data_IF_457287402346
#
_entry.id   IF_457287402346
#
_cell.length_a   1.000
_cell.length_b   1.000
_cell.length_c   1.000
_cell.angle_alpha   90.00
_cell.angle_beta   90.00
_cell.angle_gamma   90.00
#
_symmetry.space_group_name_H-M   'P 1'
#
loop_
_entity.id
_entity.type
_entity.pdbx_description
1 polymer ?
#
# COMPACT_ATOMS: atom_id res chain seq x y z
N UNK A 1 -24.44 -12.60 -42.90
CA UNK A 1 -23.24 -11.58 -42.40
C UNK A 1 -23.24 -10.84 -41.75
N UNK A 2 -24.18 -9.84 -42.61
CA UNK A 2 -24.71 -8.27 -42.40
C UNK A 2 -26.07 -8.53 -41.00
N UNK A 3 -26.58 -9.24 -40.57
CA UNK A 3 -26.98 -8.84 -39.47
C UNK A 3 -25.96 -9.11 -37.86
N UNK A 4 -25.42 -9.80 -37.60
CA UNK A 4 -24.00 -10.03 -37.19
C UNK A 4 -23.41 -8.89 -36.72
N UNK A 5 -23.22 -8.06 -38.05
CA UNK A 5 -22.75 -6.51 -37.98
C UNK A 5 -23.34 -5.30 -37.50
N UNK A 6 -24.62 -5.38 -37.98
CA UNK A 6 -25.85 -4.24 -37.63
C UNK A 6 -26.34 -4.56 -35.84
N UNK A 7 -26.30 -5.97 -35.29
CA UNK A 7 -26.55 -6.02 -33.63
C UNK A 7 -24.82 -5.69 -33.24
N UNK A 8 -23.56 -6.35 -33.44
CA UNK A 8 -22.60 -5.85 -33.00
C UNK A 8 -22.38 -4.46 -32.93
N UNK A 9 -23.00 -3.59 -34.08
CA UNK A 9 -22.94 -1.81 -34.11
C UNK A 9 -23.62 -1.12 -33.16
N UNK A 10 -25.32 -2.04 -32.68
CA UNK A 10 -26.07 -1.71 -32.21
C UNK A 10 -25.66 -1.66 -30.36
N UNK A 11 -25.32 -2.74 -30.00
CA UNK A 11 -24.45 -2.94 -28.64
C UNK A 11 -23.18 -2.23 -28.24
N UNK A 12 -22.73 -1.72 -29.70
CA UNK A 12 -21.43 -0.82 -29.11
C UNK A 12 -21.93 0.75 -29.10
N UNK A 13 -23.31 0.99 -30.38
CA UNK A 13 -23.83 2.46 -29.92
C UNK A 13 -24.18 2.71 -28.53
N UNK A 14 -25.29 1.64 -28.21
CA UNK A 14 -25.90 1.02 -26.61
C UNK A 14 -24.47 1.05 -25.43
N UNK A 15 -23.78 0.76 -25.56
CA UNK A 15 -23.05 0.89 -24.94
C UNK A 15 -22.20 2.25 -24.37
N UNK A 16 -22.01 2.79 -25.65
CA UNK A 16 -21.17 4.12 -26.08
C UNK A 16 -22.29 5.08 -25.06
N UNK A 17 -23.36 5.19 -25.74
CA UNK A 17 -24.64 6.17 -25.09
C UNK A 17 -24.68 5.82 -23.34
N UNK A 18 -25.02 4.62 -22.88
CA UNK A 18 -24.69 4.17 -21.65
C UNK A 18 -23.20 5.09 -20.63
N UNK A 19 -22.33 4.51 -21.31
CA UNK A 19 -21.01 4.79 -20.84
C UNK A 19 -20.82 6.23 -20.57
N UNK A 20 -21.37 7.23 -21.98
CA UNK A 20 -21.62 8.57 -21.42
C UNK A 20 -22.44 9.14 -20.78
N UNK A 21 -23.75 8.44 -20.39
CA UNK A 21 -24.44 8.53 -19.42
C UNK A 21 -24.13 8.73 -17.87
N UNK A 22 -23.38 7.42 -18.18
CA UNK A 22 -22.48 7.45 -16.23
C UNK A 22 -21.53 8.50 -16.06
N UNK A 23 -20.80 8.91 -18.01
CA UNK A 23 -20.06 10.03 -17.22
C UNK A 23 -20.38 10.90 -16.90
N UNK A 24 -21.26 12.00 -17.43
CA UNK A 24 -22.62 12.64 -16.99
C UNK A 24 -23.14 12.63 -15.34
N UNK A 25 -23.31 11.31 -15.08
CA UNK A 25 -23.79 11.03 -13.89
C UNK A 25 -22.83 11.67 -12.89
N UNK A 26 -21.72 10.78 -13.42
CA UNK A 26 -20.48 11.46 -11.78
C UNK A 26 -20.15 13.05 -12.32
N UNK A 27 -20.16 13.50 -13.13
CA UNK A 27 -19.74 15.35 -13.39
C UNK A 27 -21.00 15.89 -12.72
N UNK A 28 -22.33 15.50 -13.07
CA UNK A 28 -23.26 15.44 -12.34
C UNK A 28 -22.98 15.89 -10.93
N UNK A 29 -22.97 14.93 -10.62
CA UNK A 29 -22.78 14.47 -8.55
C UNK A 29 -21.51 15.44 -8.09
N UNK A 30 -20.28 15.34 -8.92
CA UNK A 30 -19.42 16.11 -8.82
C UNK A 30 -19.70 17.73 -7.96
N UNK A 31 -20.86 17.77 -8.46
CA UNK A 31 -20.94 19.91 -8.35
C UNK A 31 -22.35 19.68 -7.30
N UNK A 32 -23.55 18.61 -6.74
CA UNK A 32 -24.31 18.60 -5.78
C UNK A 32 -24.68 17.95 -5.40
N UNK A 33 -23.44 16.66 -4.79
CA UNK A 33 -24.30 15.28 -3.85
C UNK A 33 -22.85 14.97 -3.15
N UNK A 34 -22.99 13.98 -2.18
CA UNK A 34 -22.19 13.60 -1.26
C UNK A 34 -21.22 12.69 -1.83
N UNK A 35 -19.91 12.83 -1.42
CA UNK A 35 -19.04 11.51 -2.33
C UNK A 35 -19.61 10.18 -2.20
N UNK A 36 -19.77 9.81 -1.20
CA UNK A 36 -20.89 8.42 -1.58
C UNK A 36 -21.35 8.33 -2.81
N UNK A 37 -22.35 9.40 -3.32
CA UNK A 37 -22.94 9.13 -4.27
C UNK A 37 -22.20 9.30 -5.99
N UNK A 38 -21.29 10.24 -5.40
CA UNK A 38 -19.85 10.54 -7.04
C UNK A 38 -18.98 9.09 -6.57
N UNK A 39 -18.42 8.23 -5.75
CA UNK A 39 -18.17 7.13 -5.42
C UNK A 39 -18.82 5.43 -6.13
N UNK A 40 -19.85 6.24 -5.99
CA UNK A 40 -21.42 5.03 -6.68
C UNK A 40 -21.04 5.43 -8.05
N UNK A 41 -21.23 6.20 -8.91
CA UNK A 41 -21.43 6.71 -9.84
C UNK A 41 -20.44 6.68 -10.65
N UNK A 42 -19.08 6.75 -9.95
CA UNK A 42 -17.61 6.42 -10.64
C UNK A 42 -17.42 4.72 -10.30
N UNK A 43 -17.92 3.76 -9.60
CA UNK A 43 -18.18 2.41 -9.44
C UNK A 43 -19.08 1.76 -10.34
N UNK A 44 -19.96 2.52 -10.80
CA UNK A 44 -20.87 1.78 -11.57
C UNK A 44 -20.51 2.69 -13.16
N UNK A 45 -19.46 3.59 -13.61
CA UNK A 45 -18.63 4.17 -14.62
C UNK A 45 -17.99 2.85 -14.83
N UNK A 46 -16.62 2.32 -13.64
CA UNK A 46 -15.64 1.32 -13.65
C UNK A 46 -16.24 0.91 -14.47
N UNK A 47 -17.46 -0.33 -13.73
CA UNK A 47 -17.80 -1.53 -14.33
C UNK A 47 -18.63 -1.57 -15.98
N UNK A 48 -19.40 -0.11 -16.11
CA UNK A 48 -19.82 -0.48 -17.59
C UNK A 48 -18.23 -0.34 -18.23
N UNK A 49 -17.24 0.08 -17.49
CA UNK A 49 -15.75 0.14 -18.32
C UNK A 49 -15.37 -0.99 -18.60
N UNK A 50 -15.40 -2.10 -17.56
CA UNK A 50 -14.38 -3.17 -17.41
C UNK A 50 -15.45 -4.40 -18.21
N UNK A 51 -16.93 -4.19 -18.31
CA UNK A 51 -17.37 -5.24 -19.00
C UNK A 51 -17.30 -5.79 -20.42
N UNK A 52 -15.79 -5.52 -20.94
CA UNK A 52 -15.54 -6.53 -22.08
C UNK A 52 -15.42 -8.08 -21.52
N UNK A 53 -16.31 -9.19 -21.29
CA UNK A 53 -16.63 -10.36 -21.53
C UNK A 53 -15.72 -11.00 -20.31
N UNK A 54 -16.56 -11.72 -19.38
CA UNK A 54 -16.26 -13.22 -18.78
C UNK A 54 -17.50 -13.27 -18.13
N UNK A 55 -18.29 -14.33 -19.49
CA UNK A 55 -19.24 -14.81 -19.15
C UNK A 55 -18.64 -16.36 -18.75
N UNK A 56 -18.86 -16.59 -17.62
CA UNK A 56 -17.98 -17.60 -16.87
C UNK A 56 -19.50 -18.62 -16.47
N UNK A 57 -19.66 -19.42 -17.20
CA UNK A 57 -20.53 -20.91 -16.84
C UNK A 57 -20.04 -21.06 -15.29
N UNK A 58 -21.32 -21.40 -14.72
CA UNK A 58 -20.69 -22.03 -13.14
C UNK A 58 -20.32 -23.37 -13.42
N UNK A 59 -18.99 -23.51 -13.39
CA UNK A 59 -18.13 -24.78 -13.12
C UNK A 59 -18.16 -25.36 -12.19
N UNK A 60 -19.21 -26.21 -11.39
CA UNK A 60 -18.97 -26.78 -10.36
C UNK A 60 -17.68 -27.47 -10.33
N UNK A 61 -16.74 -26.80 -9.55
CA UNK A 61 -15.12 -26.66 -9.37
C UNK A 61 -15.08 -27.99 -8.64
N UNK A 62 -14.69 -29.27 -9.16
CA UNK A 62 -14.25 -30.06 -8.41
C UNK A 62 -12.95 -29.92 -7.53
N UNK A 63 -12.96 -29.98 -6.20
CA UNK A 63 -11.99 -29.20 -5.46
C UNK A 63 -10.77 -30.60 -5.41
N UNK A 64 -9.98 -30.25 -6.72
CA UNK A 64 -8.98 -31.01 -6.69
C UNK A 64 -8.14 -30.99 -5.39
N UNK A 65 -7.64 -31.93 -4.50
CA UNK A 65 -6.95 -32.14 -3.29
C UNK A 65 -5.25 -31.67 -4.05
N UNK A 66 -4.82 -31.52 -5.56
CA UNK A 66 -3.70 -31.29 -5.44
C UNK A 66 -3.25 -29.43 -5.54
N UNK A 67 -2.37 -29.15 -5.24
CA UNK A 67 -2.28 -27.94 -5.01
C UNK A 67 -1.97 -27.17 -6.26
N UNK A 68 -2.56 -25.95 -6.38
CA UNK A 68 -1.65 -25.23 -7.40
C UNK A 68 -0.28 -24.61 -7.67
N UNK A 69 -0.04 -24.91 -8.62
CA UNK A 69 1.69 -23.98 -8.49
C UNK A 69 1.69 -22.94 -9.69
N UNK A 70 2.51 -21.99 -8.13
CA UNK A 70 2.22 -20.58 -8.63
C UNK A 70 3.91 -20.58 -8.59
N UNK A 71 4.74 -20.07 -10.07
CA UNK A 71 6.16 -19.23 -9.83
C UNK A 71 6.53 -18.09 -9.64
N UNK A 72 7.21 -17.80 -8.65
CA UNK A 72 7.13 -16.51 -8.04
C UNK A 72 8.00 -15.90 -9.07
N UNK A 73 7.70 -14.27 -9.40
CA UNK A 73 8.63 -13.46 -10.26
C UNK A 73 10.40 -13.83 -9.97
N UNK A 74 10.92 -13.38 -10.82
CA UNK A 74 12.69 -13.15 -10.97
C UNK A 74 12.67 -12.17 -9.82
N UNK A 75 12.33 -11.11 -9.86
CA UNK A 75 12.04 -9.92 -9.06
C UNK A 75 10.59 -9.95 -8.30
N UNK A 76 10.73 -9.73 -7.04
CA UNK A 76 8.98 -9.71 -6.47
C UNK A 76 9.45 -7.85 -5.73
N UNK A 77 8.79 -7.03 -6.63
CA UNK A 77 9.41 -5.11 -6.83
C UNK A 77 8.28 -4.67 -6.95
N UNK A 78 8.43 -3.79 -6.04
CA UNK A 78 7.69 -2.48 -6.32
C UNK A 78 7.97 -1.06 -6.90
N UNK A 79 9.56 -1.47 -6.72
CA UNK A 79 10.21 0.05 -6.95
C UNK A 79 10.37 0.11 -8.28
N UNK A 80 10.56 -0.69 -9.81
CA UNK A 80 10.11 -0.75 -10.99
C UNK A 80 9.17 -0.84 -11.34
N UNK A 81 8.95 -0.31 -12.01
CA UNK A 81 7.52 -0.43 -12.97
C UNK A 81 7.14 -1.60 -13.65
N UNK A 82 8.07 -2.69 -14.70
CA UNK A 82 7.74 -3.90 -14.86
C UNK A 82 7.58 -5.00 -14.09
N UNK A 83 8.50 -5.02 -13.00
CA UNK A 83 8.35 -5.96 -11.97
C UNK A 83 7.25 -5.72 -10.65
N UNK A 84 6.79 -4.06 -10.56
CA UNK A 84 5.92 -3.88 -10.25
C UNK A 84 4.66 -4.60 -10.56
N UNK A 85 3.74 -4.80 -12.13
CA UNK A 85 3.50 -5.29 -12.88
C UNK A 85 3.34 -6.96 -12.73
N UNK A 86 4.41 -7.18 -12.55
CA UNK A 86 4.55 -8.76 -12.43
C UNK A 86 3.76 -9.30 -10.92
N UNK A 87 4.38 -8.42 -9.99
CA UNK A 87 4.35 -8.85 -8.99
C UNK A 87 2.71 -8.70 -8.40
N UNK A 88 2.12 -7.68 -8.69
CA UNK A 88 0.99 -7.53 -8.22
C UNK A 88 0.07 -8.54 -9.05
N UNK A 89 0.43 -9.19 -10.67
CA UNK A 89 -0.12 -9.93 -10.95
C UNK A 89 0.13 -11.49 -10.78
N UNK A 90 0.94 -11.64 -9.92
CA UNK A 90 1.63 -13.04 -9.22
C UNK A 90 0.35 -12.83 -7.79
N UNK A 91 0.25 -11.99 -7.03
CA UNK A 91 -0.28 -11.62 -5.83
C UNK A 91 -1.95 -11.46 -6.17
N UNK A 92 -2.26 -11.59 -7.40
CA UNK A 92 -3.66 -11.08 -7.07
C UNK A 92 -4.12 -12.94 -7.70
N UNK A 93 -3.13 -13.49 -8.70
CA UNK A 93 -3.79 -14.67 -9.15
C UNK A 93 -3.72 -15.48 -7.98
N UNK A 94 -3.32 -15.40 -7.19
CA UNK A 94 -2.67 -16.39 -6.13
C UNK A 94 -3.64 -15.77 -4.86
N UNK A 95 -4.31 -14.77 -5.04
CA UNK A 95 -5.77 -14.40 -4.21
C UNK A 95 -6.93 -14.91 -4.56
N UNK A 96 -7.14 -14.97 -5.95
CA UNK A 96 -8.12 -15.23 -6.88
C UNK A 96 -8.18 -16.98 -6.51
N UNK A 97 -7.29 -17.69 -6.52
CA UNK A 97 -7.24 -18.96 -6.88
C UNK A 97 -7.23 -19.47 -4.81
N UNK A 98 -6.79 -18.99 -4.13
CA UNK A 98 -7.06 -19.30 -2.65
C UNK A 98 -8.83 -18.73 -2.31
N UNK A 99 -9.12 -17.67 -2.83
CA UNK A 99 -10.48 -17.42 -2.35
C UNK A 99 -11.80 -18.55 -3.21
N UNK A 100 -11.22 -18.85 -4.19
CA UNK A 100 -11.83 -20.33 -4.93
C UNK A 100 -12.23 -21.59 -4.20
N UNK A 101 -11.23 -21.18 -2.88
CA UNK A 101 -11.22 -22.64 -2.00
C UNK A 101 -10.21 -23.22 -2.31
N UNK A 102 -9.29 -23.21 -3.19
CA UNK A 102 -8.10 -23.72 -3.49
C UNK A 102 -6.69 -23.73 -2.53
N UNK A 103 -5.60 -24.96 -2.89
CA UNK A 103 -4.71 -24.54 -1.94
C UNK A 103 -3.70 -24.62 -2.81
N UNK A 104 -2.56 -23.83 -2.44
CA UNK A 104 -1.42 -23.58 -3.73
C UNK A 104 -0.22 -23.87 -3.32
N UNK A 105 1.07 -23.79 -4.19
CA UNK A 105 2.15 -23.79 -3.96
C UNK A 105 3.16 -23.04 -4.38
N UNK A 106 3.61 -21.95 -3.64
CA UNK A 106 4.68 -21.00 -4.03
C UNK A 106 6.03 -21.84 -4.61
N UNK A 107 6.57 -21.62 -5.73
CA UNK A 107 7.94 -21.64 -6.84
C UNK A 107 8.97 -20.42 -6.28
N UNK A 108 9.85 -20.53 -5.69
CA UNK A 108 10.83 -19.58 -5.37
C UNK A 108 12.36 -19.90 -6.35
N UNK A 109 11.95 -20.60 -6.83
CA UNK A 109 13.71 -21.86 -7.48
C UNK A 109 13.81 -20.23 -8.60
N UNK A 110 13.09 -19.22 -9.03
CA UNK A 110 14.03 -18.10 -9.90
C UNK A 110 14.05 -17.41 -9.29
N UNK A 111 13.62 -16.69 -8.15
CA UNK A 111 13.36 -15.38 -7.47
C UNK A 111 14.89 -15.10 -7.23
N UNK A 112 15.14 -14.16 -7.64
CA UNK A 112 16.80 -13.34 -7.15
C UNK A 112 16.49 -11.97 -6.27
N UNK A 113 15.75 -11.59 -6.30
CA UNK A 113 15.62 -10.35 -5.67
C UNK A 113 13.82 -10.11 -5.16
N UNK A 114 13.79 -9.64 -3.85
CA UNK A 114 12.56 -9.12 -3.48
C UNK A 114 13.16 -7.81 -2.65
N UNK A 115 11.99 -6.52 -3.18
CA UNK A 115 12.07 -5.27 -2.20
C UNK A 115 11.38 -5.40 -0.95
N UNK A 116 11.61 -4.35 -0.17
CA UNK A 116 10.64 -4.39 1.39
C UNK A 116 9.69 -4.03 0.98
N UNK A 117 9.07 -3.24 0.15
CA UNK A 117 7.49 -2.92 0.24
C UNK A 117 7.20 -4.14 -0.79
N UNK A 118 7.63 -4.84 -1.24
CA UNK A 118 6.63 -5.78 -2.10
C UNK A 118 6.83 -7.08 -1.48
N UNK A 119 7.72 -7.14 -0.60
CA UNK A 119 7.61 -8.61 0.89
C UNK A 119 6.53 -7.64 2.18
N UNK A 120 6.60 -6.82 2.25
CA UNK A 120 5.87 -6.40 3.28
C UNK A 120 4.13 -6.37 2.88
N UNK A 121 3.92 -6.46 1.92
CA UNK A 121 2.48 -6.44 1.50
C UNK A 121 2.29 -7.86 0.80
N UNK A 122 3.20 -8.83 0.42
CA UNK A 122 3.11 -10.32 0.34
C UNK A 122 3.02 -11.22 1.16
N UNK A 123 3.82 -11.03 2.09
CA UNK A 123 3.52 -11.49 3.64
C UNK A 123 2.21 -10.88 4.57
N UNK A 124 1.65 -9.41 4.25
CA UNK A 124 0.55 -9.01 4.65
C UNK A 124 -0.64 -9.81 3.89
N UNK A 125 -0.86 -10.14 2.86
CA UNK A 125 -1.49 -11.11 1.92
C UNK A 125 -1.67 -12.33 2.19
N UNK A 126 -0.50 -13.27 2.26
CA UNK A 126 -0.63 -14.15 3.07
C UNK A 126 -1.20 -14.35 4.02
N UNK A 127 -0.89 -13.91 5.24
CA UNK A 127 -1.37 -13.74 6.44
C UNK A 127 -3.12 -13.94 6.23
N UNK A 128 -3.45 -12.40 5.64
CA UNK A 128 -4.92 -12.20 5.36
C UNK A 128 -5.62 -13.40 4.65
N UNK A 129 -5.33 -14.04 4.26
CA UNK A 129 -5.54 -15.19 2.67
C UNK A 129 -5.49 -16.42 3.59
N UNK A 130 -4.37 -16.88 4.57
CA UNK A 130 -4.25 -18.12 5.63
C UNK A 130 -5.60 -17.60 6.80
N UNK A 131 -5.62 -17.15 6.83
CA UNK A 131 -6.77 -16.57 8.56
C UNK A 131 -8.27 -16.79 7.88
N UNK A 132 -8.59 -16.11 6.45
CA UNK A 132 -10.10 -16.32 5.74
C UNK A 132 -10.39 -17.87 5.23
N UNK A 133 -9.29 -18.18 5.08
CA UNK A 133 -9.64 -19.59 4.48
C UNK A 133 -9.86 -20.81 5.11
N UNK A 134 -10.47 -21.56 4.99
CA UNK A 134 -11.26 -23.07 6.18
C UNK A 134 -9.91 -24.12 6.15
N UNK A 135 -8.46 -23.61 5.34
CA UNK A 135 -7.44 -24.86 5.78
C UNK A 135 -6.42 -24.05 6.65
N UNK A 136 -6.70 -22.92 6.94
CA UNK A 136 -5.52 -21.68 7.56
C UNK A 136 -4.03 -21.87 6.96
N UNK A 137 -2.98 -21.52 7.81
CA UNK A 137 -1.60 -22.16 7.13
C UNK A 137 -1.42 -22.88 6.23
N UNK A 138 -2.47 -24.21 6.02
CA UNK A 138 -1.96 -25.39 5.23
C UNK A 138 -2.26 -25.45 3.71
N UNK A 139 -2.77 -23.54 3.55
CA UNK A 139 -3.76 -23.57 1.90
C UNK A 139 -2.42 -23.27 1.50
N UNK A 140 -1.76 -22.73 1.87
CA UNK A 140 -0.48 -22.24 1.28
C UNK A 140 0.77 -23.49 1.53
N UNK A 141 1.38 -23.55 0.56
CA UNK A 141 3.03 -24.38 1.09
C UNK A 141 3.81 -23.49 0.07
N UNK A 142 5.34 -23.96 -0.01
CA UNK A 142 6.12 -23.32 -0.93
C UNK A 142 7.70 -23.92 -1.10
N UNK A 143 8.47 -23.45 -2.08
CA UNK A 143 9.22 -24.58 -2.13
C UNK A 143 10.70 -23.66 -1.47
N UNK A 144 11.55 -23.98 -0.73
CA UNK A 144 12.79 -23.34 -0.12
C UNK A 144 13.21 -22.45 -1.58
N UNK A 145 13.90 -21.33 -1.08
CA UNK A 145 14.47 -20.75 -2.52
C UNK A 145 16.25 -21.61 -2.28
N UNK A 146 16.32 -21.60 -3.87
CA UNK A 146 17.71 -22.12 -4.24
C UNK A 146 18.81 -20.85 -3.77
N UNK A 147 18.32 -19.25 -4.03
CA UNK A 147 19.34 -18.55 -3.29
C UNK A 147 19.13 -18.10 -2.06
N UNK A 148 20.24 -18.27 -1.51
CA UNK A 148 20.54 -18.29 -0.15
C UNK A 148 20.19 -16.79 0.90
N UNK A 149 20.18 -15.97 0.00
CA UNK A 149 19.71 -14.61 0.33
C UNK A 149 18.34 -14.59 0.26
N UNK A 150 17.96 -15.09 -0.75
CA UNK A 150 15.69 -15.34 -0.43
C UNK A 150 15.56 -15.60 0.38
N UNK A 151 15.83 -16.81 0.90
CA UNK A 151 15.67 -17.82 2.01
C UNK A 151 16.00 -17.12 3.64
N UNK A 152 17.14 -16.21 3.59
CA UNK A 152 17.49 -15.61 4.54
C UNK A 152 16.54 -14.51 4.82
N UNK A 153 15.87 -13.66 3.69
CA UNK A 153 14.51 -12.74 4.01
C UNK A 153 13.36 -13.50 4.04
N UNK A 154 12.67 -14.36 3.46
CA UNK A 154 11.74 -14.85 3.85
C UNK A 154 11.85 -15.92 5.71
N UNK A 155 13.00 -15.97 5.97
CA UNK A 155 13.39 -16.46 7.36
C UNK A 155 12.98 -14.97 7.89
N UNK A 156 13.81 -14.07 7.89
CA UNK A 156 13.97 -12.85 8.64
C UNK A 156 12.84 -12.03 8.92
N UNK A 157 11.84 -11.89 7.67
CA UNK A 157 10.22 -11.60 7.54
C UNK A 157 9.44 -12.26 8.45
N UNK A 158 9.63 -13.51 9.00
CA UNK A 158 8.74 -14.46 9.55
C UNK A 158 7.87 -15.08 8.82
N UNK A 159 8.03 -15.58 7.48
CA UNK A 159 7.56 -16.05 6.16
C UNK A 159 6.97 -17.35 6.31
N UNK A 160 8.34 -18.21 7.39
CA UNK A 160 8.50 -19.71 7.33
C UNK A 160 7.58 -19.60 8.55
N UNK A 161 7.75 -18.83 9.94
CA UNK A 161 6.83 -19.27 10.71
C UNK A 161 5.34 -19.10 10.61
N UNK A 162 5.50 -18.13 9.61
CA UNK A 162 3.23 -17.68 9.56
C UNK A 162 3.17 -19.27 8.83
N UNK A 163 4.13 -19.98 7.39
CA UNK A 163 3.20 -20.87 6.95
C UNK A 163 3.86 -22.32 7.76
N UNK A 164 4.69 -21.89 8.91
CA UNK A 164 4.93 -23.37 9.79
C UNK A 164 5.60 -24.24 9.35
N UNK A 165 6.64 -23.91 8.00
CA UNK A 165 7.32 -24.41 7.52
C UNK A 165 9.09 -24.54 8.17
N UNK A 166 9.68 -25.66 8.26
CA UNK A 166 10.97 -25.90 9.10
C UNK A 166 11.91 -24.77 8.41
N UNK A 167 12.47 -24.78 8.71
CA UNK A 167 13.66 -23.56 8.46
C UNK A 167 14.74 -24.42 7.90
N UNK A 168 15.84 -24.31 6.65
CA UNK A 168 17.02 -24.46 6.91
C UNK A 168 18.32 -23.26 7.72
N UNK A 169 19.22 -24.39 8.05
CA UNK A 169 20.65 -23.39 8.40
C UNK A 169 20.61 -22.42 6.68
N UNK A 170 21.00 -21.34 6.87
CA UNK A 170 21.20 -20.02 5.78
C UNK A 170 22.14 -18.87 6.32
N UNK A 171 22.73 -18.98 5.32
CA UNK A 171 23.80 -17.38 5.49
C UNK A 171 23.12 -15.99 6.04
N UNK A 172 23.61 -16.10 7.08
CA UNK A 172 23.37 -14.24 7.40
C UNK A 172 23.63 -12.96 6.66
N UNK A 173 23.02 -12.13 6.21
CA UNK A 173 23.25 -11.00 5.30
C UNK A 173 22.83 -9.85 6.44
N UNK A 174 23.95 -9.02 6.13
CA UNK A 174 23.79 -8.08 6.78
C UNK A 174 22.75 -6.93 6.33
N UNK A 175 22.34 -6.83 5.27
CA UNK A 175 21.41 -6.49 4.29
C UNK A 175 19.93 -6.73 4.51
N UNK A 176 20.13 -8.10 5.55
CA UNK A 176 18.93 -8.34 5.12
C UNK A 176 18.61 -8.83 6.98
N UNK A 177 19.44 -8.92 8.02
CA UNK A 177 19.10 -9.27 9.32
C UNK A 177 19.01 -7.88 9.89
N UNK A 178 19.50 -6.63 9.26
CA UNK A 178 18.86 -5.02 10.36
C UNK A 178 17.47 -4.96 10.40
N UNK A 179 16.64 -5.61 9.52
CA UNK A 179 15.16 -5.37 9.30
C UNK A 179 14.80 -6.09 10.50
N UNK A 180 13.80 -5.16 11.24
CA UNK A 180 12.79 -5.74 12.25
C UNK A 180 11.12 -5.66 12.03
N UNK A 181 10.62 -7.12 11.86
CA UNK A 181 9.41 -6.96 11.38
C UNK A 181 8.15 -6.74 12.99
N UNK A 182 7.44 -6.71 12.83
CA UNK A 182 6.03 -6.27 13.74
C UNK A 182 4.69 -5.99 13.01
N UNK A 183 3.72 -6.23 13.39
CA UNK A 183 1.99 -6.26 13.29
C UNK A 183 1.28 -6.24 14.34
N UNK A 184 0.34 -5.40 14.15
CA UNK A 184 -0.33 -5.18 15.14
C UNK A 184 -1.71 -4.32 14.46
N UNK A 185 -3.16 -4.64 15.56
CA UNK A 185 -4.68 -4.72 15.41
C UNK A 185 -4.91 -3.12 15.84
N UNK A 186 -4.04 -2.85 17.15
CA UNK A 186 -4.26 -1.80 17.65
C UNK A 186 -3.15 -0.40 17.51
N UNK A 187 -4.19 0.68 18.19
CA UNK A 187 -3.27 2.18 17.91
C UNK A 187 -1.73 2.02 19.06
N UNK A 188 -1.78 1.40 20.09
CA UNK A 188 -1.29 1.34 20.79
C UNK A 188 0.23 0.84 20.24
N UNK A 189 1.31 1.37 20.19
CA UNK A 189 2.65 0.92 19.79
C UNK A 189 3.49 -0.01 20.47
N UNK A 190 3.14 -1.01 21.84
CA UNK A 190 4.05 -1.49 22.60
C UNK A 190 5.03 -2.42 22.29
N UNK A 191 4.89 -3.20 20.63
CA UNK A 191 5.70 -3.58 20.31
C UNK A 191 6.63 -2.89 19.49
N UNK A 192 5.85 -1.35 19.12
CA UNK A 192 6.67 -0.62 18.02
C UNK A 192 7.48 0.53 19.24
N UNK A 193 7.37 0.56 20.76
CA UNK A 193 7.87 1.21 21.37
C UNK A 193 9.45 1.11 21.53
N UNK A 194 9.96 -0.24 21.59
CA UNK A 194 11.27 -0.41 21.34
C UNK A 194 11.94 0.05 20.13
N UNK A 195 11.16 -0.61 19.07
CA UNK A 195 11.67 -0.50 17.68
C UNK A 195 11.89 1.45 17.67
N UNK A 196 10.83 2.03 18.17
CA UNK A 196 10.91 3.42 18.22
C UNK A 196 12.00 3.83 19.24
N UNK A 197 12.01 3.48 20.23
CA UNK A 197 13.06 3.67 21.74
C UNK A 197 14.84 3.42 20.85
N UNK A 198 14.95 2.35 20.10
CA UNK A 198 16.42 2.61 19.83
C UNK A 198 15.97 3.84 18.03
N UNK A 199 15.34 3.83 17.40
CA UNK A 199 15.25 5.15 16.66
C UNK A 199 15.30 6.11 17.10
N UNK A 200 14.72 6.45 18.22
CA UNK A 200 14.99 7.89 19.01
C UNK A 200 16.50 8.07 19.69
N UNK A 201 16.77 7.06 20.00
CA UNK A 201 18.92 7.52 20.59
C UNK A 201 19.54 7.89 19.30
N UNK A 202 18.78 7.61 17.56
CA UNK A 202 20.04 7.41 17.06
C UNK A 202 19.69 8.58 16.21
N UNK A 203 18.42 9.64 16.16
CA UNK A 203 17.61 10.43 15.73
C UNK A 203 18.16 12.17 16.62
N UNK A 204 18.61 12.88 16.33
CA UNK A 204 18.10 14.38 16.98
C UNK A 204 16.97 14.35 17.46
N UNK A 205 16.51 15.18 18.85
CA UNK A 205 15.74 15.20 19.32
C UNK A 205 14.14 15.50 18.60
N UNK A 206 14.53 16.58 17.59
CA UNK A 206 13.27 17.31 17.42
C UNK A 206 12.97 16.77 16.66
N UNK A 207 13.35 16.02 15.57
CA UNK A 207 13.44 15.30 14.32
C UNK A 207 12.88 13.60 14.93
N UNK A 208 13.31 13.41 15.81
CA UNK A 208 12.45 12.40 16.39
C UNK A 208 11.07 12.01 16.70
N UNK A 209 11.29 13.58 17.28
CA UNK A 209 9.46 13.42 18.10
C UNK A 209 8.25 13.29 16.45
N UNK A 210 9.21 14.07 15.53
CA UNK A 210 8.00 14.24 14.03
C UNK A 210 8.16 13.46 13.72
N UNK A 211 9.17 12.63 13.85
CA UNK A 211 9.19 10.99 13.03
C UNK A 211 8.73 10.16 13.97
N UNK A 212 8.55 9.79 14.75
CA UNK A 212 7.67 9.04 16.03
C UNK A 212 5.99 9.20 15.83
N UNK A 213 5.78 10.63 15.65
CA UNK A 213 4.36 11.10 15.32
C UNK A 213 3.81 10.53 14.22
N UNK A 214 4.76 10.63 12.86
CA UNK A 214 4.44 10.34 11.84
C UNK A 214 4.25 8.63 11.84
N UNK A 215 5.23 7.96 12.04
CA UNK A 215 5.26 6.79 12.21
C UNK A 215 3.74 5.94 13.03
N UNK A 216 3.33 6.60 14.48
CA UNK A 216 2.25 6.66 15.18
C UNK A 216 0.82 6.87 14.49
N UNK A 217 0.81 7.78 13.71
CA UNK A 217 -0.43 8.36 12.91
C UNK A 217 -0.51 7.30 12.01
N UNK A 218 0.88 6.79 10.82
CA UNK A 218 0.51 6.18 10.56
C UNK A 218 0.18 4.55 9.82
N UNK A 219 0.64 4.03 11.48
CA UNK A 219 -0.26 2.86 11.98
C UNK A 219 -1.39 2.83 12.62
N UNK A 220 -1.81 4.30 13.76
CA UNK A 220 -3.25 4.72 13.74
C UNK A 220 -4.23 4.52 12.28
N UNK A 221 -3.82 5.29 11.11
CA UNK A 221 -4.82 5.67 9.81
C UNK A 221 -4.60 3.94 9.41
N UNK A 222 -3.63 3.06 9.76
CA UNK A 222 -3.66 1.73 8.98
C UNK A 222 -4.87 0.88 9.36
N UNK A 223 -5.23 1.21 11.00
CA UNK A 223 -6.57 0.86 11.78
C UNK A 223 -7.82 1.24 11.91
N UNK A 224 -7.65 2.76 12.32
CA UNK A 224 -8.99 3.45 12.28
C UNK A 224 -9.55 3.80 11.04
N UNK A 225 -8.79 4.08 10.11
CA UNK A 225 -9.54 4.25 8.68
C UNK A 225 -9.47 3.39 7.58
N UNK A 226 -8.46 2.81 7.69
CA UNK A 226 -8.11 1.78 6.04
C UNK A 226 -9.23 1.14 6.33
N UNK A 227 -9.43 0.35 7.52
CA UNK A 227 -10.85 -0.94 6.81
C UNK A 227 -12.56 0.24 7.21
N UNK A 228 -12.43 1.10 6.69
CA UNK A 228 -13.92 1.79 6.95
C UNK A 228 -14.73 1.23 5.44
N UNK A 229 -15.75 0.77 5.76
CA UNK A 229 -16.78 -0.06 4.69
C UNK A 229 -15.76 -0.92 4.04
N UNK A 230 -14.81 -1.48 4.87
CA UNK A 230 -14.09 -3.05 4.38
C UNK A 230 -15.02 -4.10 4.86
N UNK A 231 -15.17 -5.05 3.74
CA UNK A 231 -16.28 -6.25 3.75
C UNK A 231 -15.51 -7.30 4.06
N UNK A 232 -14.29 -7.58 3.81
CA UNK A 232 -12.90 -8.20 3.54
C UNK A 232 -12.03 -8.44 4.56
N UNK A 233 -11.67 -7.54 5.68
CA UNK A 233 -11.01 -7.61 6.73
C UNK A 233 -11.64 -6.87 7.91
N UNK A 234 -11.76 -7.42 9.26
CA UNK A 234 -12.17 -7.62 10.64
C UNK A 234 -11.30 -7.47 11.29
N UNK A 235 -11.63 -6.84 12.78
CA UNK A 235 -10.33 -6.71 13.70
C UNK A 235 -10.99 -8.34 14.47
N UNK A 236 -12.23 -8.99 14.21
CA UNK A 236 -12.35 -10.31 15.18
C UNK A 236 -11.21 -11.68 14.43
N UNK A 237 -11.15 -11.15 13.28
CA UNK A 237 -10.25 -12.26 12.61
C UNK A 237 -8.71 -11.81 12.12
N UNK A 238 -8.10 -11.15 13.10
CA UNK A 238 -7.28 -10.26 13.03
C UNK A 238 -6.54 -9.93 11.36
N UNK A 239 -7.05 -9.55 10.25
CA UNK A 239 -6.97 -9.72 9.37
C UNK A 239 -7.49 -7.90 9.11
N UNK A 240 -8.11 -7.07 10.30
CA UNK A 240 -8.03 -5.71 10.17
C UNK A 240 -6.79 -5.54 10.92
N UNK A 241 -5.42 -5.18 10.16
CA UNK A 241 -4.11 -4.57 10.73
C UNK A 241 -3.42 -4.00 10.24
N UNK A 242 -2.05 -3.71 10.77
CA UNK A 242 -0.53 -2.97 10.01
C UNK A 242 0.27 -3.85 10.22
N UNK A 243 0.71 -3.90 9.24
CA UNK A 243 2.46 -4.58 9.33
C UNK A 243 3.28 -3.48 8.90
N UNK A 244 4.38 -3.67 9.37
CA UNK A 244 5.65 -2.97 9.39
C UNK A 244 6.85 -3.74 9.46
N UNK A 245 7.95 -2.99 8.80
CA UNK A 245 9.52 -3.30 8.61
C UNK A 245 10.36 -2.04 9.01
N UNK A 246 10.87 -2.19 9.79
CA UNK A 246 12.16 -0.94 9.99
C UNK A 246 13.42 -1.30 10.28
N UNK A 247 13.89 -0.63 10.37
CA UNK A 247 15.76 -0.89 10.50
C UNK A 247 16.88 0.55 10.29
N UNK A 248 18.00 0.20 10.95
CA UNK A 248 18.64 1.36 10.97
C UNK A 248 19.66 0.36 9.42
N UNK A 249 20.46 1.24 8.80
CA UNK A 249 21.79 0.62 7.95
C UNK A 249 22.44 1.97 7.29
N UNK A 250 23.13 1.89 6.94
CA UNK A 250 24.31 2.90 6.55
C UNK A 250 23.79 4.67 7.02
N UNK A 251 23.56 4.62 8.54
CA UNK A 251 22.90 5.29 9.27
C UNK A 251 21.59 6.11 8.42
N UNK A 252 21.01 5.16 7.85
CA UNK A 252 19.44 5.79 7.32
C UNK A 252 18.69 4.59 8.31
N UNK A 253 17.69 5.59 8.93
CA UNK A 253 16.12 4.58 9.44
C UNK A 253 15.84 4.66 8.38
N UNK A 254 15.51 3.09 8.10
CA UNK A 254 14.61 2.60 6.69
C UNK A 254 13.29 2.21 7.80
N UNK A 255 11.61 3.08 7.49
CA UNK A 255 10.19 2.24 7.85
C UNK A 255 9.60 2.02 6.71
N UNK A 256 8.91 1.24 6.59
CA UNK A 256 8.07 0.27 5.20
C UNK A 256 6.72 0.33 6.31
N UNK A 257 5.42 0.56 5.91
CA UNK A 257 4.52 0.26 6.72
C UNK A 257 3.36 -0.31 6.02
N UNK A 258 2.12 -1.29 6.06
CA UNK A 258 1.42 -2.13 4.98
C UNK A 258 0.12 -2.17 5.70
N UNK A 259 -1.16 -1.66 5.21
CA UNK A 259 -2.26 -2.28 5.47
C UNK A 259 -3.21 -2.69 4.16
N UNK A 260 -4.04 -3.43 4.36
CA UNK A 260 -4.51 -4.55 3.21
C UNK A 260 -6.07 -3.69 3.22
N UNK A 261 -6.44 -2.48 3.56
CA UNK A 261 -7.79 -2.01 3.19
C UNK A 261 -7.99 -1.25 2.32
N UNK A 262 -9.32 -0.67 2.48
CA UNK A 262 -9.95 0.70 1.21
C UNK A 262 -8.60 1.71 0.16
N UNK A 263 -7.46 1.72 1.29
CA UNK A 263 -6.51 2.44 0.48
C UNK A 263 -7.38 4.28 0.57
N UNK A 264 -5.83 5.08 0.54
CA UNK A 264 -6.48 6.86 0.73
C UNK A 264 -7.12 7.03 0.23
N UNK A 265 -7.37 6.35 -1.00
CA UNK A 265 -8.23 7.21 -2.33
C UNK A 265 -9.46 7.06 -1.86
N UNK A 266 -9.99 5.79 -1.16
CA UNK A 266 -11.82 5.59 -0.15
C UNK A 266 -11.79 6.00 0.11
N UNK A 267 -10.80 6.41 1.36
CA UNK A 267 -10.39 6.76 2.93
C UNK A 267 -10.51 8.25 2.98
N UNK A 268 -10.09 9.02 2.24
CA UNK A 268 -9.67 10.71 2.30
C UNK A 268 -10.64 11.07 2.07
N UNK A 269 -11.30 11.31 0.88
CA UNK A 269 -13.22 11.44 0.87
C UNK A 269 -13.88 11.48 2.07
N UNK A 270 -14.01 10.49 2.44
CA UNK A 270 -15.09 10.04 3.73
C UNK A 270 -14.32 10.91 5.08
N UNK A 271 -13.02 10.97 5.27
CA UNK A 271 -12.58 11.93 6.52
C UNK A 271 -12.56 13.07 6.56
N UNK A 272 -12.41 13.76 5.02
CA UNK A 272 -12.48 15.22 4.91
C UNK A 272 -13.40 15.87 4.52
N UNK A 273 -14.47 15.03 3.93
CA UNK A 273 -15.90 15.53 3.12
C UNK A 273 -15.79 16.30 1.51
N UNK A 274 -16.57 16.47 1.22
CA UNK A 274 -16.60 17.09 -0.17
C UNK A 274 -15.88 18.33 -0.60
N UNK A 275 -16.51 19.28 0.10
CA UNK A 275 -15.98 20.83 0.50
C UNK A 275 -14.45 20.98 0.35
N UNK A 276 -14.11 20.48 1.38
CA UNK A 276 -12.11 20.56 1.63
C UNK A 276 -11.47 19.46 0.99
N UNK A 277 -12.09 18.60 0.69
CA UNK A 277 -11.46 17.89 -0.42
C UNK A 277 -11.02 18.50 -2.10
N UNK A 278 -12.37 19.55 -2.43
CA UNK A 278 -12.46 19.90 -3.40
C UNK A 278 -11.30 21.07 -3.64
N UNK A 279 -11.23 22.07 -2.29
CA UNK A 279 -10.37 23.16 -2.34
C UNK A 279 -9.14 22.67 -2.09
N UNK A 280 -9.15 21.32 -1.52
CA UNK A 280 -7.49 20.71 -0.84
C UNK A 280 -7.02 20.58 -3.00
N UNK A 281 -7.45 19.54 -3.47
CA UNK A 281 -7.31 18.97 -4.85
C UNK A 281 -7.06 20.48 -5.70
N UNK A 282 -8.32 21.66 -5.48
CA UNK A 282 -7.75 22.91 -6.53
C UNK A 282 -6.71 23.52 -6.03
N UNK A 283 -5.88 23.49 -4.98
CA UNK A 283 -5.20 24.49 -4.70
C UNK A 283 -3.84 23.23 -4.56
N UNK A 284 -3.73 22.34 -5.58
CA UNK A 284 -3.04 21.25 -5.61
C UNK A 284 -2.66 21.58 -7.26
N UNK A 285 -3.51 22.13 -8.15
CA UNK A 285 -3.60 22.35 -9.32
C UNK A 285 -4.09 21.30 -10.21
N UNK A 286 -5.07 20.53 -9.77
CA UNK A 286 -5.86 19.79 -10.05
C UNK A 286 -6.93 19.60 -10.04
N UNK A 287 -7.89 19.36 -11.55
CA UNK A 287 -9.34 19.15 -11.95
C UNK A 287 -9.78 17.81 -11.12
N UNK A 288 -10.97 18.24 -10.20
CA UNK A 288 -12.20 17.35 -10.14
C UNK A 288 -12.74 16.04 -10.85
N UNK A 289 -12.67 15.99 -11.85
CA UNK A 289 -13.37 15.67 -12.90
C UNK A 289 -12.71 14.42 -13.32
N UNK A 290 -11.14 13.95 -12.79
CA UNK A 290 -10.79 12.52 -13.15
C UNK A 290 -9.57 12.40 -12.11
N UNK A 291 -9.66 12.83 -10.94
CA UNK A 291 -8.92 12.85 -9.78
C UNK A 291 -8.08 11.10 -9.69
N UNK A 292 -6.93 11.10 -10.01
CA UNK A 292 -6.26 9.67 -9.63
C UNK A 292 -6.05 9.00 -8.90
N UNK A 293 -5.60 8.25 -8.22
CA UNK A 293 -4.86 7.29 -6.94
C UNK A 293 -4.51 8.37 -6.23
N UNK A 294 -3.07 8.27 -7.33
CA UNK A 294 -1.74 9.63 -6.75
C UNK A 294 -2.16 10.87 -6.47
N UNK A 295 -3.37 11.15 -6.97
CA UNK A 295 -3.58 13.01 -6.60
C UNK A 295 -4.00 13.04 -5.37
N UNK A 296 -5.30 11.69 -4.93
CA UNK A 296 -5.58 11.71 -3.59
C UNK A 296 -4.48 11.35 -2.39
N UNK A 297 -3.49 10.76 -3.03
CA UNK A 297 -2.26 10.21 -2.28
C UNK A 297 -1.77 11.84 -1.92
N UNK A 298 -1.28 12.66 -2.55
CA UNK A 298 -0.67 14.04 -2.65
C UNK A 298 -1.44 14.79 -1.21
N UNK A 299 -2.49 14.73 -1.86
CA UNK A 299 -3.76 15.90 -1.24
C UNK A 299 -3.35 15.03 0.39
N UNK A 300 -3.81 13.67 0.55
CA UNK A 300 -3.66 13.12 2.13
C UNK A 300 -2.46 14.04 2.42
N UNK A 301 -1.40 14.07 2.23
CA UNK A 301 -0.06 14.71 2.72
C UNK A 301 0.22 16.16 3.29
N UNK A 302 -0.97 16.66 2.55
CA UNK A 302 -0.99 18.41 2.70
C UNK A 302 -2.99 18.48 3.76
N UNK A 303 -2.88 17.63 4.11
CA UNK A 303 -3.81 17.25 5.60
C UNK A 303 -3.75 18.43 6.44
N UNK A 304 -4.11 19.08 7.10
CA UNK A 304 -3.75 19.83 8.50
C UNK A 304 -5.25 19.32 9.54
N UNK A 305 -5.83 18.74 9.37
CA UNK A 305 -6.79 18.73 10.47
C UNK A 305 -7.96 16.70 10.17
N UNK A 306 -7.59 15.99 10.79
CA UNK A 306 -8.71 14.66 11.00
C UNK A 306 -10.01 15.27 11.63
N UNK A 307 -10.92 14.45 10.90
CA UNK A 307 -12.02 13.97 11.29
C UNK A 307 -12.56 14.14 13.30
N UNK A 308 -11.58 13.57 13.92
CA UNK A 308 -11.51 13.69 14.99
C UNK A 308 -10.76 14.98 15.81
N UNK A 309 -10.43 15.84 15.32
CA UNK A 309 -10.35 17.40 15.99
C UNK A 309 -9.27 17.50 17.07
N UNK A 310 -8.40 16.43 17.19
CA UNK A 310 -7.41 16.46 18.22
C UNK A 310 -6.12 17.67 17.39
N UNK A 311 -5.86 18.21 18.06
CA UNK A 311 -4.34 18.99 18.08
C UNK A 311 -3.17 18.21 17.31
N UNK A 312 -2.86 16.89 17.61
CA UNK A 312 -2.09 16.44 17.35
C UNK A 312 -2.07 15.33 16.21
N UNK A 313 -3.75 15.01 15.45
CA UNK A 313 -4.56 14.09 14.51
C UNK A 313 -3.79 14.67 13.38
N UNK A 314 -3.80 13.76 12.40
CA UNK A 314 -3.61 14.50 11.15
C UNK A 314 -2.38 15.03 10.36
N UNK A 315 -1.14 14.98 10.61
CA UNK A 315 -0.02 16.05 10.46
C UNK A 315 0.99 14.80 10.62
N UNK A 316 0.65 13.58 10.40
CA UNK A 316 2.03 12.37 10.15
C UNK A 316 2.26 12.48 9.44
N UNK A 317 2.15 12.49 7.57
CA UNK A 317 2.81 12.41 6.69
C UNK A 317 3.17 13.55 6.43
N UNK A 318 2.38 14.90 7.09
CA UNK A 318 3.13 16.12 6.57
C UNK A 318 4.71 16.50 7.85
N UNK A 319 4.41 15.88 8.73
CA UNK A 319 5.68 15.80 9.60
C UNK A 319 6.65 15.37 9.09
N UNK A 320 7.00 14.09 8.76
CA UNK A 320 7.40 13.05 7.57
C UNK A 320 8.50 14.02 6.56
N UNK A 321 7.28 14.51 5.39
CA UNK A 321 7.97 15.95 4.97
C UNK A 321 8.56 17.20 4.91
N UNK A 322 8.40 17.25 6.42
CA UNK A 322 8.70 18.78 7.26
C UNK A 322 9.88 18.39 7.68
N UNK A 323 10.65 17.18 7.69
CA UNK A 323 11.59 16.78 8.27
C UNK A 323 12.45 16.79 7.51
N UNK A 324 12.36 15.83 6.14
CA UNK A 324 12.87 15.93 5.00
C UNK A 324 13.26 17.15 4.50
N UNK A 325 12.45 18.07 4.30
CA UNK A 325 12.61 19.43 4.01
C UNK A 325 13.63 19.98 4.83
N UNK A 326 13.73 20.17 6.49
CA UNK A 326 14.43 20.31 6.99
C UNK A 326 16.13 19.90 7.05
N UNK A 327 15.47 18.33 7.04
CA UNK A 327 16.93 17.91 6.45
C UNK A 327 18.01 18.16 5.18
N UNK A 328 17.04 18.36 4.30
CA UNK A 328 17.18 18.43 2.89
C UNK A 328 17.73 17.16 1.73
N UNK A 329 17.98 16.26 2.70
CA UNK A 329 17.83 14.93 2.28
C UNK A 329 16.96 13.57 3.17
N UNK A 330 16.41 13.24 1.62
CA UNK A 330 15.34 11.90 2.67
C UNK A 330 14.84 11.18 1.28
N UNK A 331 13.65 10.44 1.81
CA UNK A 331 12.84 9.80 0.58
C UNK A 331 11.50 9.28 1.45
N UNK A 332 10.34 9.77 1.21
CA UNK A 332 9.15 8.95 1.42
C UNK A 332 8.11 8.76 -0.07
N UNK A 333 7.78 7.04 0.09
CA UNK A 333 7.39 6.81 -1.24
C UNK A 333 5.79 6.32 -0.14
N UNK A 334 4.40 6.30 -1.07
CA UNK A 334 3.26 6.23 -0.63
C UNK A 334 2.97 5.37 -2.06
N UNK A 335 2.05 4.10 -1.70
CA UNK A 335 1.55 3.21 -2.83
C UNK A 335 0.22 3.39 -2.17
N UNK A 336 -1.07 3.84 -2.92
CA UNK A 336 -2.27 3.36 -2.18
C UNK A 336 -2.92 3.16 -3.93
N UNK A 337 -3.41 1.80 -4.02
CA UNK A 337 -4.48 1.41 -4.80
C UNK A 337 -3.53 1.44 -5.73
N UNK A 338 -3.72 2.05 -6.88
CA UNK A 338 -3.03 2.03 -8.11
C UNK A 338 -2.21 2.81 -8.22
N UNK A 339 -2.66 4.59 -7.56
CA UNK A 339 -1.06 5.67 -6.93
C UNK A 339 0.14 5.32 -6.79
N UNK A 340 1.13 5.98 -6.65
CA UNK A 340 2.08 6.08 -6.66
C UNK A 340 2.34 7.66 -5.93
N UNK A 341 2.98 7.97 -5.06
CA UNK A 341 4.14 9.38 -4.63
C UNK A 341 5.02 9.09 -3.75
N UNK A 342 5.80 10.22 -4.45
CA UNK A 342 7.39 9.80 -4.21
C UNK A 342 7.81 11.36 -3.66
N UNK A 343 8.53 11.37 -2.45
CA UNK A 343 8.71 13.15 -2.20
C UNK A 343 10.04 12.57 -1.73
N UNK A 344 11.08 13.35 -2.22
CA UNK A 344 12.55 12.98 -2.35
C UNK A 344 13.34 14.70 -1.78
N UNK A 345 14.24 14.23 -0.83
CA UNK A 345 15.35 15.55 -0.95
C UNK A 345 16.42 15.05 -1.11
N UNK A 346 16.96 15.68 -1.87
CA UNK A 346 18.76 15.87 -2.11
C UNK A 346 19.42 16.69 -1.81
N UNK A 347 20.53 17.41 -1.87
CA UNK A 347 21.15 18.58 -1.24
C UNK A 347 20.23 19.61 -1.33
N UNK A 348 19.47 19.58 -0.73
CA UNK A 348 18.05 20.75 -0.34
C UNK A 348 17.31 21.17 -1.57
N UNK A 349 17.57 20.66 -2.84
CA UNK A 349 16.37 20.06 -3.45
C UNK A 349 15.45 19.44 -3.33
N UNK A 350 14.45 19.56 -3.17
CA UNK A 350 13.16 18.95 -2.91
C UNK A 350 12.29 18.36 -4.41
N UNK A 351 12.18 16.84 -4.87
CA UNK A 351 11.59 16.02 -5.77
C UNK A 351 10.74 15.56 -5.44
N UNK A 352 9.26 15.95 -6.16
CA UNK A 352 7.71 15.38 -5.73
C UNK A 352 7.29 14.72 -7.15
N UNK A 353 6.96 13.62 -6.81
CA UNK A 353 6.52 12.67 -8.33
C UNK A 353 5.16 11.84 -8.31
N UNK A 354 4.33 12.24 -8.88
CA UNK A 354 2.89 11.26 -8.61
C UNK A 354 2.25 10.53 -9.87
N UNK A 355 2.21 9.22 -9.63
CA UNK A 355 2.14 8.73 -10.99
C UNK A 355 0.69 7.33 -10.18
N UNK A 356 0.30 6.94 -11.44
CA UNK A 356 -0.93 5.85 -11.63
C UNK A 356 -0.01 4.91 -12.11
N UNK A 357 -0.43 3.32 -11.53
CA UNK A 357 0.34 2.14 -11.94
C UNK A 357 -1.47 1.46 -13.00
N UNK A 358 -0.88 0.37 -13.72
CA UNK A 358 -1.74 -0.45 -14.38
C UNK A 358 -2.59 -1.24 -13.33
N UNK A 359 -1.95 -2.16 -12.25
CA UNK A 359 -2.01 -2.52 -10.73
C UNK A 359 -2.50 -1.98 -9.74
N UNK A 360 -3.36 -2.59 -9.11
CA UNK A 360 -3.35 -2.04 -7.65
C UNK A 360 -2.50 -2.87 -6.67
N UNK A 361 -1.95 -2.24 -5.68
CA UNK A 361 -1.66 -2.42 -4.42
C UNK A 361 -2.92 -3.28 -3.36
N UNK A 362 -3.35 -2.73 -3.69
CA UNK A 362 -5.01 -3.43 -2.63
C UNK A 362 -4.54 -3.33 -1.18
N UNK A 363 -4.41 -2.18 -0.78
CA UNK A 363 -4.43 -1.25 0.47
C UNK A 363 -3.31 -0.04 0.24
N UNK A 364 -2.88 0.09 1.48
CA UNK A 364 -1.81 0.95 1.58
C UNK A 364 0.28 1.06 1.68
N UNK A 365 0.54 1.35 0.68
CA UNK A 365 2.56 1.08 1.55
C UNK A 365 2.93 2.19 1.70
N UNK A 366 3.54 2.49 2.91
CA UNK A 366 4.10 4.03 3.39
C UNK A 366 5.55 3.30 3.77
N UNK A 367 6.15 3.96 2.79
CA UNK A 367 8.04 3.76 3.23
C UNK A 367 8.36 5.24 3.43
N UNK A 368 9.61 5.26 4.33
CA UNK A 368 10.48 6.37 4.44
C UNK A 368 11.43 5.99 4.68
N UNK A 369 12.44 6.96 4.13
CA UNK A 369 14.13 6.70 4.06
C UNK A 369 14.93 7.89 5.12
N UNK A 370 15.59 7.94 5.82
CA UNK A 370 15.83 9.57 6.49
C UNK A 370 17.35 9.25 7.01
N UNK A 371 18.67 10.26 6.59
CA UNK A 371 19.39 9.81 7.64
C UNK A 371 19.45 9.98 9.14
N UNK A 372 20.24 9.46 10.13
CA UNK A 372 19.63 9.60 11.21
C UNK A 372 21.16 10.72 11.93
N UNK A 373 22.24 10.63 11.20
CA UNK A 373 23.00 12.19 11.24
C UNK A 373 22.96 13.12 10.55
N UNK A 374 22.05 13.69 11.50
CA UNK A 374 21.80 15.55 11.02
C UNK A 374 22.51 16.19 11.49
N UNK A 375 24.00 16.36 10.63
CA UNK A 375 24.81 17.45 11.00
C UNK A 375 24.02 18.65 11.01
N UNK A 376 23.56 19.39 12.18
CA UNK A 376 23.33 20.73 12.26
C UNK A 376 24.26 21.90 12.14
N UNK A 377 24.02 21.88 10.97
CA UNK A 377 24.75 23.26 9.74
C UNK A 377 23.84 24.58 10.21
N UNK A 378 24.51 25.41 10.97
CA UNK A 378 24.95 26.50 10.90
C UNK A 378 23.62 27.20 12.10
N UNK A 379 24.03 27.23 13.17
CA UNK A 379 23.57 28.28 14.00
C UNK A 379 24.82 28.72 14.70
N UNK A 380 25.96 28.95 14.11
CA UNK A 380 27.13 30.02 14.53
C UNK A 380 26.87 31.12 12.88
N UNK A 381 26.40 32.19 13.47
CA UNK A 381 26.47 33.48 13.00
C UNK A 381 25.55 34.74 14.20
N UNK A 382 25.53 34.36 15.37
CA UNK A 382 24.63 35.37 16.01
C UNK A 382 25.17 35.32 16.97
N UNK A 383 26.86 35.65 17.51
CA UNK A 383 27.09 36.62 18.63
C UNK A 383 28.15 37.18 18.26
N UNK A 384 28.19 38.14 17.33
CA UNK A 384 28.84 39.61 17.61
C UNK A 384 28.50 40.24 16.62
N UNK A 385 27.63 41.21 17.85
CA UNK A 385 27.81 42.96 17.88
C UNK A 385 26.86 43.39 19.10
#
# INVERSE_FOLDING_TARGET
>A
MEDKSKLLNITKKTRRTHISRLKKLVSNSLNSASWEIVEHNRRKLRLGLSLKEKYNPRVKLKVSNKRVIFFAPEKIDYYQGKNYELTNKFLGEIHDCIKKGRRIFIDFRNTKKISAAAMLSFLAEVDVLIKKHKHGYRCINFSHPYNEKIESILIQVGFYELLRKQKRTTKEFEDVTFWKYTSGSCSEPILAKEMMGEIKKELAQRASKKLYRGFTEAMSNSVEHAYIDDKEHTETDDTAKWWTFAGIRDKQLIVVICDKGVGIPKTLPKTQGVSSLRALIANLGYSLDNVKDSIFIKASTEVQKTRTGERYRGKGLKDIKSVIDSIGTGYMSIFSNRGRYIYKGHSGNINEVTFDQKSSVRGTIIEWSIPCDVESSKDENDKSS
#
